data_IF_181597370104
#
_entry.id   IF_181597370104
#
_cell.length_a   1.000
_cell.length_b   1.000
_cell.length_c   1.000
_cell.angle_alpha   90.00
_cell.angle_beta   90.00
_cell.angle_gamma   90.00
#
_symmetry.space_group_name_H-M   'P 1'
#
loop_
_entity.id
_entity.type
_entity.pdbx_description
1 polymer ?
#
# COMPACT_ATOMS: atom_id res chain seq x y z
N UNK A 1 -37.87 8.04 38.30
CA UNK A 1 -38.27 7.79 37.09
C UNK A 1 -36.85 8.91 36.74
N UNK A 2 -35.98 9.34 37.09
CA UNK A 2 -34.41 9.92 36.67
C UNK A 2 -33.36 8.64 36.74
N UNK A 3 -33.44 7.69 36.54
CA UNK A 3 -32.44 6.70 36.83
C UNK A 3 -32.43 5.97 35.24
N UNK A 4 -33.55 6.08 34.55
CA UNK A 4 -33.70 5.84 32.94
C UNK A 4 -32.71 6.72 31.99
N UNK A 5 -32.91 7.65 32.03
CA UNK A 5 -32.69 8.65 31.15
C UNK A 5 -31.31 8.38 30.98
N UNK A 6 -30.45 8.64 32.33
CA UNK A 6 -28.95 8.28 32.21
C UNK A 6 -28.54 7.40 31.56
N UNK A 7 -28.83 6.17 31.62
CA UNK A 7 -28.42 4.96 30.96
C UNK A 7 -28.59 4.77 29.27
N UNK A 8 -30.11 5.45 29.13
CA UNK A 8 -30.01 5.50 27.41
C UNK A 8 -29.26 6.63 26.76
N UNK A 9 -28.48 7.22 27.69
CA UNK A 9 -27.28 8.86 27.26
C UNK A 9 -26.17 8.27 27.19
N UNK A 10 -25.77 6.87 27.89
CA UNK A 10 -24.37 6.30 28.02
C UNK A 10 -24.39 5.51 26.50
N UNK A 11 -25.63 4.68 26.62
CA UNK A 11 -25.23 3.39 25.43
C UNK A 11 -25.49 4.63 24.22
N UNK A 12 -26.15 5.91 23.87
CA UNK A 12 -25.94 6.56 22.58
C UNK A 12 -24.54 6.99 22.07
N UNK A 13 -23.67 7.20 23.40
CA UNK A 13 -22.26 7.59 23.36
C UNK A 13 -21.26 6.53 22.83
N UNK A 14 -21.87 4.92 23.36
CA UNK A 14 -21.09 3.87 22.98
C UNK A 14 -20.65 3.05 21.20
N UNK A 15 -22.06 4.13 21.12
CA UNK A 15 -22.45 3.44 19.51
C UNK A 15 -21.85 4.29 18.39
N UNK A 16 -21.03 5.77 19.12
CA UNK A 16 -20.35 6.88 18.39
C UNK A 16 -18.44 6.47 17.91
N UNK A 17 -18.35 5.06 18.83
CA UNK A 17 -17.26 4.80 18.99
C UNK A 17 -16.72 4.06 17.67
N UNK A 18 -17.89 3.40 17.18
CA UNK A 18 -17.71 2.38 16.34
C UNK A 18 -17.33 2.64 14.70
N UNK A 19 -17.29 4.00 14.68
CA UNK A 19 -16.55 4.65 13.42
C UNK A 19 -14.80 4.41 13.48
N UNK A 20 -14.44 2.90 13.55
CA UNK A 20 -12.95 2.67 13.75
C UNK A 20 -12.12 2.85 12.11
N UNK A 21 -11.91 3.99 11.64
CA UNK A 21 -10.91 4.23 10.82
C UNK A 21 -10.60 3.02 9.52
N UNK A 22 -11.69 3.67 8.76
CA UNK A 22 -11.91 3.70 7.09
C UNK A 22 -10.76 4.53 6.89
N UNK A 23 -9.31 4.80 7.02
CA UNK A 23 -8.46 5.71 7.21
C UNK A 23 -8.69 5.66 5.20
N UNK A 24 -9.41 6.35 4.79
CA UNK A 24 -9.20 6.70 3.06
C UNK A 24 -8.33 7.51 3.09
N UNK A 25 -6.80 7.09 3.45
CA UNK A 25 -5.83 7.72 2.72
C UNK A 25 -5.94 7.81 1.36
N UNK A 26 -6.75 8.26 1.12
CA UNK A 26 -6.56 8.75 -0.45
C UNK A 26 -5.03 9.67 -0.50
N UNK A 27 -4.22 9.58 -1.48
CA UNK A 27 -3.33 10.41 -1.69
C UNK A 27 -3.89 11.80 -2.35
N UNK A 28 -5.58 12.23 -1.44
CA UNK A 28 -5.93 13.25 -1.83
C UNK A 28 -4.66 14.78 -2.15
N UNK A 29 -4.97 14.92 -3.45
CA UNK A 29 -3.84 15.32 -3.67
C UNK A 29 -3.46 16.89 -3.24
N UNK A 30 -2.69 16.88 -2.23
CA UNK A 30 -2.22 17.71 -1.86
C UNK A 30 0.19 17.33 -2.07
N UNK A 31 -0.12 17.78 -2.80
CA UNK A 31 -0.07 18.65 -4.08
C UNK A 31 1.31 18.28 -4.89
N UNK A 32 0.54 16.96 -5.83
CA UNK A 32 2.23 16.76 -6.78
C UNK A 32 1.91 18.17 -7.62
N UNK A 33 3.21 18.52 -7.92
CA UNK A 33 3.29 19.35 -8.15
C UNK A 33 2.46 20.25 -9.53
N UNK A 34 1.98 21.30 -10.11
CA UNK A 34 1.10 21.40 -10.78
C UNK A 34 1.01 20.98 -12.15
N UNK A 35 2.51 21.36 -12.36
CA UNK A 35 3.50 20.81 -14.04
C UNK A 35 2.91 19.85 -13.97
N UNK A 36 3.51 18.60 -13.12
CA UNK A 36 3.20 17.46 -13.43
C UNK A 36 1.88 17.22 -13.81
N UNK A 37 1.84 16.79 -15.08
CA UNK A 37 -0.10 16.31 -15.96
C UNK A 37 0.99 14.72 -16.21
N UNK A 38 1.40 14.47 -16.36
CA UNK A 38 1.86 12.85 -17.17
C UNK A 38 2.79 12.47 -15.73
N UNK A 39 2.68 10.93 -16.08
CA UNK A 39 3.48 9.80 -15.23
C UNK A 39 3.78 8.66 -16.14
N UNK A 40 5.22 8.36 -16.25
CA UNK A 40 5.34 7.19 -16.62
C UNK A 40 5.75 6.06 -15.23
N UNK A 41 4.98 4.90 -15.35
CA UNK A 41 5.10 3.92 -14.46
C UNK A 41 6.17 3.03 -15.21
N UNK A 42 6.96 2.89 -14.82
CA UNK A 42 8.38 2.05 -15.41
C UNK A 42 8.35 0.55 -14.75
N UNK A 43 8.96 -0.58 -15.52
CA UNK A 43 8.56 -1.86 -15.21
C UNK A 43 9.59 -2.17 -14.03
N UNK A 44 9.04 -2.86 -12.81
CA UNK A 44 9.36 -3.27 -11.46
C UNK A 44 10.58 -4.01 -11.31
N UNK A 45 12.13 -3.22 -11.27
CA UNK A 45 13.46 -4.02 -11.11
C UNK A 45 13.15 -5.07 -9.81
N UNK A 46 13.07 -5.98 -10.61
CA UNK A 46 12.36 -6.92 -9.77
C UNK A 46 13.93 -8.27 -9.43
N UNK A 47 14.57 -7.97 -8.18
CA UNK A 47 15.39 -8.81 -7.46
C UNK A 47 15.12 -10.37 -7.21
N UNK A 48 13.77 -10.47 -7.74
CA UNK A 48 13.70 -12.20 -6.35
C UNK A 48 13.37 -12.93 -7.32
N UNK A 49 13.12 -14.08 -6.88
CA UNK A 49 12.44 -15.38 -7.98
C UNK A 49 11.63 -15.24 -8.04
N UNK A 50 10.73 -14.69 -7.88
CA UNK A 50 9.38 -14.65 -8.71
C UNK A 50 8.86 -13.84 -9.69
N UNK A 51 8.94 -14.33 -10.93
CA UNK A 51 8.52 -13.10 -12.24
C UNK A 51 7.33 -12.74 -12.56
N UNK A 52 6.50 -12.89 -11.21
CA UNK A 52 5.31 -12.79 -11.61
C UNK A 52 4.80 -11.31 -10.94
N UNK A 53 5.69 -11.26 -9.30
CA UNK A 53 5.77 -10.16 -8.52
C UNK A 53 5.59 -9.05 -9.30
N UNK A 54 7.08 -8.71 -10.00
CA UNK A 54 7.53 -7.46 -10.71
C UNK A 54 5.88 -6.64 -11.51
N UNK A 55 5.30 -7.32 -12.48
CA UNK A 55 4.42 -7.45 -12.80
C UNK A 55 2.67 -6.57 -11.95
N UNK A 56 2.90 -7.79 -10.85
CA UNK A 56 1.25 -7.27 -9.94
C UNK A 56 1.37 -6.27 -9.19
N UNK A 57 3.16 -6.11 -8.94
CA UNK A 57 3.67 -4.69 -8.03
C UNK A 57 3.53 -3.27 -9.23
N UNK A 58 3.87 -3.54 -10.17
CA UNK A 58 3.36 -2.30 -11.35
C UNK A 58 1.85 -1.65 -11.23
N UNK A 59 0.62 -3.32 -11.16
CA UNK A 59 -0.64 -2.91 -11.91
C UNK A 59 -0.63 -2.36 -11.04
N UNK A 60 -0.29 -2.56 -9.45
CA UNK A 60 -1.23 -2.24 -8.23
C UNK A 60 -0.96 -0.95 -8.30
N UNK A 61 0.63 -0.47 -8.20
CA UNK A 61 0.94 1.18 -8.57
C UNK A 61 0.26 1.94 -9.35
N UNK A 62 -0.15 1.56 -10.44
CA UNK A 62 -1.03 2.06 -11.84
C UNK A 62 -2.78 2.27 -11.11
N UNK A 63 -2.96 1.08 -10.32
CA UNK A 63 -4.16 1.22 -9.80
C UNK A 63 -3.98 2.44 -8.68
N UNK A 64 -3.18 2.91 -7.71
CA UNK A 64 -2.74 3.66 -7.55
C UNK A 64 -3.14 4.84 -7.77
N UNK A 65 -2.56 5.23 -8.69
CA UNK A 65 -2.50 6.30 -9.25
C UNK A 65 -3.01 6.59 -9.94
N UNK A 66 -4.59 5.49 -10.64
CA UNK A 66 -5.75 6.10 -11.20
C UNK A 66 -6.41 6.27 -9.84
N UNK A 67 -6.46 5.78 -8.61
CA UNK A 67 -7.32 6.17 -7.73
C UNK A 67 -7.03 7.32 -6.73
N UNK A 68 -6.19 7.32 -6.45
CA UNK A 68 -5.50 8.64 -5.58
C UNK A 68 -5.10 10.10 -6.76
N UNK A 69 -4.54 9.79 -7.71
CA UNK A 69 -3.59 11.04 -8.39
C UNK A 69 -4.60 12.00 -9.26
N UNK A 70 -6.15 12.08 -9.11
CA UNK A 70 -6.91 12.96 -9.86
C UNK A 70 -6.22 14.08 -10.53
N UNK A 71 -6.33 13.44 -11.65
CA UNK A 71 -5.83 14.41 -12.94
C UNK A 71 -4.49 14.40 -13.54
N UNK A 72 -3.80 13.03 -12.61
CA UNK A 72 -2.94 13.11 -13.83
C UNK A 72 -3.08 11.47 -14.74
N UNK A 73 -2.59 11.66 -16.49
CA UNK A 73 -2.50 10.78 -17.15
C UNK A 73 -1.47 9.87 -16.71
N UNK A 74 -1.65 8.13 -17.01
CA UNK A 74 -0.24 7.63 -17.56
C UNK A 74 0.12 7.19 -18.73
N UNK A 75 1.42 7.29 -18.76
CA UNK A 75 2.05 7.28 -20.30
C UNK A 75 3.05 5.97 -20.38
N UNK A 76 3.10 5.91 -21.85
CA UNK A 76 4.83 5.20 -21.96
C UNK A 76 5.96 6.00 -22.18
N UNK A 77 5.71 7.09 -22.34
CA UNK A 77 7.23 7.91 -22.60
C UNK A 77 7.07 9.18 -22.24
N UNK A 78 7.58 9.89 -22.60
CA UNK A 78 7.96 11.46 -22.31
C UNK A 78 6.99 12.20 -21.61
N UNK A 79 7.09 11.75 -20.04
CA UNK A 79 6.47 11.84 -18.69
C UNK A 79 6.69 13.61 -18.23
N UNK A 80 6.38 14.08 -17.75
CA UNK A 80 6.14 15.08 -16.71
C UNK A 80 7.33 14.50 -15.31
N UNK A 81 6.65 13.18 -14.98
CA UNK A 81 7.80 12.43 -14.01
C UNK A 81 7.61 11.12 -14.45
N UNK A 82 8.78 10.22 -13.47
CA UNK A 82 9.05 9.12 -13.95
C UNK A 82 8.56 8.30 -12.50
N UNK A 83 7.89 7.26 -11.89
CA UNK A 83 8.11 6.55 -10.98
C UNK A 83 8.57 5.20 -11.21
N UNK A 84 9.72 4.77 -10.46
CA UNK A 84 10.20 3.27 -10.51
C UNK A 84 10.27 3.01 -9.41
N UNK A 85 10.27 1.71 -9.37
CA UNK A 85 10.13 0.49 -8.26
C UNK A 85 11.66 -0.91 -8.34
N UNK A 86 12.08 -0.79 -7.08
CA UNK A 86 13.14 -1.82 -7.01
C UNK A 86 12.32 -2.67 -6.27
N UNK A 87 11.71 -4.10 -6.70
CA UNK A 87 11.44 -4.79 -5.42
C UNK A 87 12.64 -5.90 -5.60
N UNK A 88 13.48 -5.41 -3.85
CA UNK A 88 14.85 -5.82 -3.40
C UNK A 88 14.47 -7.01 -3.06
N UNK A 89 13.28 -7.50 -1.81
CA UNK A 89 13.54 -8.91 -1.57
C UNK A 89 11.70 -9.28 -1.06
N UNK A 90 11.78 -10.50 -1.80
CA UNK A 90 10.16 -11.23 -1.06
C UNK A 90 10.46 -12.87 -0.51
N UNK A 91 9.48 -12.52 0.52
CA UNK A 91 9.57 -14.16 1.47
C UNK A 91 8.41 -14.54 1.78
N UNK A 92 8.08 -15.56 1.94
CA UNK A 92 7.10 -16.37 2.49
C UNK A 92 7.39 -17.87 3.25
N UNK A 93 6.97 -17.08 4.66
CA UNK A 93 7.34 -17.97 5.85
C UNK A 93 6.56 -18.55 6.45
N UNK A 94 6.26 -19.45 7.05
CA UNK A 94 5.20 -19.95 8.36
C UNK A 94 5.35 -19.29 9.48
N UNK A 95 4.36 -18.66 10.35
CA UNK A 95 4.53 -17.60 11.45
C UNK A 95 4.08 -18.43 12.80
N UNK A 96 2.96 -18.78 12.82
CA UNK A 96 1.59 -19.49 13.83
C UNK A 96 1.63 -21.27 13.26
N UNK A 97 1.55 -21.82 14.33
CA UNK A 97 1.13 -23.20 14.41
C UNK A 97 0.13 -23.57 15.00
N UNK A 98 -0.97 -24.49 15.08
CA UNK A 98 -1.64 -25.21 15.16
C UNK A 98 -1.40 -25.95 16.69
N UNK A 99 -1.91 -26.34 17.76
CA UNK A 99 -1.61 -27.48 18.79
C UNK A 99 -1.38 -29.11 18.37
N UNK A 100 -1.38 -29.32 17.37
CA UNK A 100 -1.46 -30.19 16.50
C UNK A 100 0.05 -30.56 15.36
N UNK A 101 0.77 -28.92 15.83
CA UNK A 101 2.72 -28.26 15.01
C UNK A 101 1.76 -28.31 13.78
N UNK A 102 0.28 -27.68 13.07
CA UNK A 102 0.36 -27.56 11.45
C UNK A 102 0.58 -26.21 11.44
N UNK A 103 1.05 -25.54 10.08
CA UNK A 103 1.11 -24.58 9.80
C UNK A 103 -0.49 -23.97 9.90
N UNK A 104 -0.74 -22.88 10.77
CA UNK A 104 -1.81 -22.18 10.74
C UNK A 104 -1.96 -20.82 9.69
N UNK A 105 -0.75 -19.94 9.65
CA UNK A 105 -0.58 -18.89 9.17
C UNK A 105 0.88 -18.85 8.87
N UNK A 106 0.86 -17.91 7.57
CA UNK A 106 2.09 -17.88 6.76
C UNK A 106 2.04 -16.19 6.87
N UNK A 107 3.39 -15.68 6.99
CA UNK A 107 4.01 -14.08 6.86
C UNK A 107 4.39 -13.92 5.45
N UNK A 108 4.07 -13.31 4.32
CA UNK A 108 4.57 -12.65 3.15
C UNK A 108 5.59 -11.41 3.62
N UNK A 109 6.41 -10.84 3.59
CA UNK A 109 7.18 -10.04 3.56
C UNK A 109 7.62 -9.13 2.25
N UNK A 110 7.41 -8.06 1.78
CA UNK A 110 8.05 -7.51 0.44
C UNK A 110 9.21 -6.33 0.89
N UNK A 111 10.32 -6.03 0.26
CA UNK A 111 11.37 -4.85 0.60
C UNK A 111 11.54 -4.30 -0.76
N UNK A 112 11.23 -2.85 -0.91
CA UNK A 112 11.22 -1.98 -2.03
C UNK A 112 11.93 -1.37 -1.60
N UNK A 113 12.77 -0.74 -2.83
CA UNK A 113 13.03 1.14 -3.31
C UNK A 113 12.13 1.55 -4.12
N UNK A 114 12.04 3.03 -3.75
CA UNK A 114 10.96 3.56 -4.71
C UNK A 114 11.83 4.92 -4.67
N UNK A 115 11.58 5.37 -6.28
CA UNK A 115 11.90 6.65 -6.67
C UNK A 115 10.82 7.33 -7.58
N UNK A 116 10.90 8.59 -7.16
CA UNK A 116 9.86 8.97 -7.94
C UNK A 116 10.53 10.51 -8.44
N UNK A 117 10.72 10.90 -10.09
CA UNK A 117 11.90 12.04 -10.23
C UNK A 117 10.47 12.99 -11.15
N UNK A 118 10.83 14.44 -11.15
CA UNK A 118 10.76 15.14 -11.52
C UNK A 118 11.38 15.65 -13.00
N UNK A 119 10.97 15.40 -14.25
CA UNK A 119 11.19 15.34 -15.25
C UNK A 119 11.49 16.69 -15.70
N UNK A 120 10.77 17.68 -15.79
CA UNK A 120 10.40 18.76 -16.02
C UNK A 120 11.24 19.95 -15.36
N UNK A 121 11.38 19.69 -13.66
CA UNK A 121 12.18 20.56 -12.69
C UNK A 121 13.52 19.81 -12.12
N UNK A 122 13.89 18.51 -12.98
CA UNK A 122 14.95 17.78 -12.83
C UNK A 122 15.28 17.56 -11.07
N UNK A 123 14.51 17.12 -10.90
CA UNK A 123 14.55 17.04 -9.21
C UNK A 123 13.62 15.74 -8.61
N UNK A 124 14.26 15.38 -7.18
CA UNK A 124 13.49 14.24 -6.67
C UNK A 124 12.05 14.60 -5.92
N UNK A 125 11.18 13.92 -6.35
CA UNK A 125 9.49 14.24 -5.67
C UNK A 125 9.47 13.72 -4.56
N UNK A 126 10.22 12.27 -4.76
CA UNK A 126 9.86 11.50 -3.37
C UNK A 126 11.16 9.72 -3.63
N UNK A 127 11.84 9.70 -2.72
CA UNK A 127 12.54 8.59 -2.40
C UNK A 127 12.51 7.77 -0.92
N UNK A 128 12.15 6.76 -1.52
CA UNK A 128 12.18 5.65 -0.58
C UNK A 128 12.85 4.30 -0.13
N UNK A 129 13.45 4.16 0.49
CA UNK A 129 14.89 3.08 0.39
C UNK A 129 14.41 2.12 1.63
N UNK A 130 14.42 1.04 1.15
CA UNK A 130 14.18 -0.38 2.33
C UNK A 130 12.91 -0.53 2.75
N UNK A 131 12.04 0.44 1.97
CA UNK A 131 10.73 -0.17 2.68
C UNK A 131 10.26 -1.39 2.85
N UNK A 132 9.33 -1.59 3.64
CA UNK A 132 9.39 -3.30 4.06
C UNK A 132 7.82 -3.23 4.82
N UNK A 133 7.07 -4.53 4.47
CA UNK A 133 5.62 -4.90 4.61
C UNK A 133 5.14 -5.78 4.41
N UNK A 134 4.20 -6.55 4.75
CA UNK A 134 4.20 -7.73 5.31
C UNK A 134 2.73 -7.84 5.19
N UNK A 135 2.01 -9.18 4.67
CA UNK A 135 0.85 -9.31 4.67
C UNK A 135 1.01 -11.08 5.19
N UNK A 136 0.05 -11.34 6.37
CA UNK A 136 -0.22 -12.74 6.80
C UNK A 136 -1.59 -13.20 5.99
N UNK A 137 -1.44 -14.97 5.97
CA UNK A 137 -2.97 -15.07 5.21
C UNK A 137 -2.38 -16.10 6.32
N UNK A 138 -3.82 -16.50 6.72
CA UNK A 138 -4.44 -18.26 6.90
C UNK A 138 -4.98 -19.26 6.21
N UNK A 139 -3.85 -20.51 6.49
CA UNK A 139 -4.35 -21.73 5.45
C UNK A 139 -5.75 -22.60 6.02
N UNK A 140 -6.26 -22.07 7.14
CA UNK A 140 -7.00 -22.92 7.86
C UNK A 140 -8.82 -21.88 7.27
N UNK A 141 -8.14 -21.21 6.82
CA UNK A 141 -9.91 -20.26 6.34
C UNK A 141 -9.51 -20.30 4.73
N UNK A 142 -8.40 -21.09 4.28
CA UNK A 142 -8.48 -20.97 2.52
C UNK A 142 -8.45 -19.97 2.30
N UNK A 143 -7.03 -18.85 2.80
CA UNK A 143 -6.41 -18.22 1.96
C UNK A 143 -5.44 -18.27 1.69
N UNK A 144 -5.37 -18.03 0.21
CA UNK A 144 -3.42 -18.26 -0.25
C UNK A 144 -2.78 -16.81 -0.25
N UNK A 145 -1.42 -17.51 -0.82
CA UNK A 145 -0.38 -16.11 -0.77
C UNK A 145 -0.67 -15.59 -1.50
N UNK A 146 -0.99 -15.34 -2.71
CA UNK A 146 -1.04 -14.40 -3.96
C UNK A 146 -2.44 -13.70 -3.46
N UNK A 147 -3.46 -14.10 -3.23
CA UNK A 147 -5.02 -13.12 -2.87
C UNK A 147 -5.14 -12.99 -1.54
N UNK A 148 -4.24 -12.98 -0.59
CA UNK A 148 -4.50 -12.23 0.73
C UNK A 148 -3.21 -12.44 1.33
N UNK A 149 -2.23 -12.46 1.19
CA UNK A 149 -0.19 -12.27 1.84
C UNK A 149 -0.11 -11.37 1.03
N UNK A 150 0.45 -11.51 -0.67
CA UNK A 150 1.03 -10.58 -1.19
C UNK A 150 -0.22 -9.52 -1.51
N UNK A 151 -1.57 -9.33 -2.17
CA UNK A 151 -2.28 -8.50 -1.94
C UNK A 151 -2.26 -7.89 -0.30
N UNK A 152 -2.20 -8.35 0.80
CA UNK A 152 -1.84 -7.29 2.11
C UNK A 152 -0.80 -6.82 2.75
N UNK A 153 0.31 -7.57 1.99
CA UNK A 153 1.84 -6.67 1.59
C UNK A 153 1.75 -5.43 0.77
N UNK A 154 0.85 -5.56 -0.32
CA UNK A 154 0.99 -4.20 -1.34
C UNK A 154 0.21 -3.86 -1.22
N UNK A 155 -0.70 -3.41 -0.09
CA UNK A 155 -1.44 -2.51 0.34
C UNK A 155 -1.03 -1.81 0.84
N UNK A 156 -0.22 -2.32 2.05
CA UNK A 156 0.88 -2.00 3.57
C UNK A 156 1.84 -1.35 2.71
N UNK A 157 2.53 -1.41 1.75
CA UNK A 157 3.08 -0.68 1.23
C UNK A 157 2.84 0.37 0.31
N UNK A 158 2.02 0.15 -0.35
CA UNK A 158 0.87 1.46 -1.00
C UNK A 158 0.83 2.81 0.03
N UNK A 159 0.00 1.96 1.42
CA UNK A 159 0.20 3.08 2.47
C UNK A 159 1.30 3.58 2.79
N UNK A 160 2.23 2.49 3.03
CA UNK A 160 4.02 3.67 3.50
C UNK A 160 4.06 4.58 2.33
N UNK A 161 3.79 4.07 1.02
CA UNK A 161 4.59 5.14 -0.35
C UNK A 161 3.79 6.70 0.04
N UNK A 162 2.64 6.40 0.04
CA UNK A 162 1.24 7.45 0.50
C UNK A 162 1.89 8.55 1.43
N UNK A 163 1.82 7.36 2.81
CA UNK A 163 2.28 8.70 3.73
C UNK A 163 3.54 8.98 3.98
N UNK A 164 4.42 8.43 3.48
CA UNK A 164 5.96 9.11 3.33
C UNK A 164 6.18 9.82 2.71
N UNK A 165 5.82 10.27 1.45
CA UNK A 165 5.44 10.83 0.25
C UNK A 165 4.84 11.85 0.67
N UNK A 166 3.25 12.25 1.77
CA UNK A 166 3.19 13.20 2.21
C UNK A 166 3.49 14.09 3.50
N UNK A 167 4.83 13.34 4.00
CA UNK A 167 5.04 13.39 5.09
C UNK A 167 6.20 14.26 4.81
N UNK A 168 6.73 14.63 3.54
CA UNK A 168 7.75 15.81 3.01
C UNK A 168 7.39 16.54 3.15
N UNK A 169 6.37 17.40 3.07
CA UNK A 169 5.75 18.83 2.57
C UNK A 169 4.62 18.89 4.01
#
# INVERSE_FOLDING_TARGET
MKKLRVKSILILFLMASLGGLFGCYSFTASTLPSHIKTVQIHEVDNKTLDPVLGNTLKDSVEKMFRKNAGGVRLVNSDADADFELTLLSYTNKPENYTSSSEVETYRVTMKVNVRFYDNVKEKMIYKGENLSADGTYDVLQNETEDRHGQSRAIAKLQDLIIANALAKW
#
